data_IF_465997850326
#
_entry.id   IF_465997850326
#
_cell.length_a   1.000
_cell.length_b   1.000
_cell.length_c   1.000
_cell.angle_alpha   90.00
_cell.angle_beta   90.00
_cell.angle_gamma   90.00
#
_symmetry.space_group_name_H-M   'P 1'
#
loop_
_entity.id
_entity.type
_entity.pdbx_description
1 polymer ?
#
# COMPACT_ATOMS: atom_id res chain seq x y z
N UNK A 1 23.42 17.05 -9.85
CA UNK A 1 24.41 15.99 -9.51
C UNK A 1 24.04 15.19 -8.37
N UNK A 2 23.67 13.53 -8.26
CA UNK A 2 23.26 13.35 -7.04
C UNK A 2 22.60 12.07 -7.47
N UNK A 3 22.58 10.71 -7.68
CA UNK A 3 22.14 9.38 -7.84
C UNK A 3 22.21 8.98 -6.23
N UNK A 4 20.49 8.49 -6.46
CA UNK A 4 20.12 7.30 -5.89
C UNK A 4 19.61 6.38 -6.52
N UNK A 5 19.73 5.79 -7.37
CA UNK A 5 19.13 4.31 -7.43
C UNK A 5 19.03 3.54 -6.09
N UNK A 6 18.20 3.34 -5.12
CA UNK A 6 17.97 2.69 -4.45
C UNK A 6 17.26 1.24 -5.21
N UNK A 7 18.07 0.20 -5.73
CA UNK A 7 17.34 -1.19 -5.79
C UNK A 7 16.52 -1.12 -7.29
N UNK A 8 17.32 -1.26 -8.29
CA UNK A 8 16.53 -2.01 -9.52
C UNK A 8 16.01 -2.79 -9.88
N UNK A 9 14.99 -3.42 -8.84
CA UNK A 9 14.33 -4.84 -8.53
C UNK A 9 12.78 -4.39 -9.01
N UNK A 10 12.99 -5.12 -9.94
CA UNK A 10 11.09 -4.95 -10.91
C UNK A 10 10.25 -5.04 -9.75
N UNK A 11 9.23 -3.97 -9.60
CA UNK A 11 8.18 -4.17 -8.92
C UNK A 11 7.07 -4.53 -9.19
N UNK A 12 6.58 -5.59 -9.08
CA UNK A 12 5.78 -6.16 -9.69
C UNK A 12 4.57 -5.96 -8.90
N UNK A 13 2.68 -5.41 -9.64
CA UNK A 13 1.78 -4.69 -8.61
C UNK A 13 0.77 -6.63 -9.46
N UNK A 14 0.41 -6.17 -8.24
CA UNK A 14 0.00 -5.83 -6.77
C UNK A 14 0.63 -6.68 -5.94
N UNK A 15 1.51 -8.13 -6.34
CA UNK A 15 2.61 -8.62 -5.68
C UNK A 15 3.25 -9.79 -7.26
N UNK A 16 4.30 -9.78 -6.79
CA UNK A 16 4.64 -11.50 -7.63
C UNK A 16 4.09 -12.34 -7.75
N UNK A 17 3.21 -13.03 -8.67
CA UNK A 17 2.77 -14.26 -8.94
C UNK A 17 1.10 -13.76 -8.59
N UNK A 18 0.75 -12.64 -8.70
CA UNK A 18 -0.50 -12.01 -8.22
C UNK A 18 -1.35 -11.16 -9.26
N UNK A 19 -2.66 -10.69 -9.32
CA UNK A 19 -3.18 -10.10 -11.04
C UNK A 19 -4.39 -9.14 -10.35
N UNK A 20 -4.09 -8.37 -10.79
CA UNK A 20 -5.30 -7.43 -10.20
C UNK A 20 -7.02 -7.88 -10.46
N UNK A 21 -7.25 -8.63 -11.11
CA UNK A 21 -8.62 -9.72 -12.03
C UNK A 21 -8.21 -10.83 -10.79
N UNK A 22 -7.38 -11.30 -9.90
CA UNK A 22 -7.85 -12.34 -9.13
C UNK A 22 -6.95 -12.17 -7.39
N UNK A 23 -7.79 -10.59 -6.88
CA UNK A 23 -7.31 -10.17 -5.55
C UNK A 23 -7.60 -11.15 -4.80
N UNK A 24 -8.26 -12.32 -5.04
CA UNK A 24 -9.10 -13.25 -3.71
C UNK A 24 -8.26 -13.90 -3.40
N UNK A 25 -6.83 -14.08 -4.13
CA UNK A 25 -6.06 -15.14 -3.57
C UNK A 25 -5.08 -14.26 -2.92
N UNK A 26 -4.87 -12.96 -3.15
CA UNK A 26 -4.12 -12.19 -2.41
C UNK A 26 -4.52 -12.18 -1.13
N UNK A 27 -5.53 -11.93 -1.21
CA UNK A 27 -6.33 -11.65 0.52
C UNK A 27 -6.44 -13.37 1.08
N UNK A 28 -6.58 -14.35 0.58
CA UNK A 28 -6.20 -15.61 1.34
C UNK A 28 -4.84 -15.37 1.47
N UNK A 29 -3.75 -14.62 1.24
CA UNK A 29 -2.25 -14.95 1.47
C UNK A 29 -2.42 -14.10 2.62
N UNK A 30 -2.95 -13.05 2.77
CA UNK A 30 -2.92 -11.91 3.66
C UNK A 30 -3.35 -12.69 4.95
N UNK A 31 -4.80 -13.60 4.56
CA UNK A 31 -5.30 -14.47 6.39
C UNK A 31 -3.93 -15.77 6.73
N UNK A 32 -3.57 -15.86 5.70
CA UNK A 32 -2.76 -17.16 5.99
C UNK A 32 -1.35 -16.25 6.70
N UNK A 33 -1.11 -15.23 6.43
CA UNK A 33 0.42 -14.76 6.76
C UNK A 33 0.09 -14.28 8.04
N UNK A 34 -1.25 -13.92 8.24
CA UNK A 34 -1.31 -13.10 10.06
C UNK A 34 -2.62 -13.66 10.31
N UNK A 35 -2.57 -15.44 10.26
CA UNK A 35 -3.59 -16.12 10.97
C UNK A 35 -3.19 -16.36 12.09
N UNK A 36 -1.91 -16.54 13.32
CA UNK A 36 -1.72 -16.70 14.05
C UNK A 36 -1.29 -15.35 15.07
N UNK A 37 -1.24 -14.20 14.32
CA UNK A 37 -1.12 -12.94 14.62
C UNK A 37 -2.47 -12.31 15.84
N UNK A 38 -2.20 -12.40 17.34
CA UNK A 38 -3.36 -11.62 18.00
C UNK A 38 -3.59 -9.91 17.80
N UNK A 39 -4.69 -9.78 18.23
CA UNK A 39 -4.98 -8.15 17.53
C UNK A 39 -4.16 -7.33 18.10
N UNK A 40 -3.55 -7.60 19.21
CA UNK A 40 -2.12 -6.14 19.41
C UNK A 40 -0.97 -6.50 18.79
N UNK A 41 -1.20 -7.12 18.38
CA UNK A 41 0.35 -7.25 17.57
C UNK A 41 -0.33 -7.07 16.09
N UNK A 42 -1.15 -7.38 15.89
CA UNK A 42 -1.76 -6.83 14.52
C UNK A 42 -1.91 -5.10 14.82
N UNK A 43 -2.43 -4.49 15.28
CA UNK A 43 -2.29 -3.27 15.44
C UNK A 43 -0.89 -2.41 15.64
N UNK A 44 0.19 -3.18 16.61
CA UNK A 44 1.07 -2.64 16.48
C UNK A 44 1.60 -2.59 15.15
N UNK A 45 1.65 -3.76 14.69
CA UNK A 45 1.93 -3.80 13.35
C UNK A 45 1.72 -3.13 12.26
N UNK A 46 0.38 -2.84 12.44
CA UNK A 46 -0.74 -1.59 11.41
C UNK A 46 -0.01 -0.27 11.48
N UNK A 47 0.56 0.02 12.78
CA UNK A 47 0.87 1.14 12.97
C UNK A 47 2.37 1.71 12.42
N UNK A 48 3.26 0.82 12.80
CA UNK A 48 4.59 0.71 12.61
C UNK A 48 4.97 0.60 10.67
N UNK A 49 3.68 0.30 10.42
CA UNK A 49 3.50 0.95 8.78
C UNK A 49 3.11 1.97 8.23
N UNK A 50 2.25 2.29 8.78
CA UNK A 50 1.91 3.32 9.03
C UNK A 50 2.61 4.74 8.91
N UNK A 51 3.90 4.29 10.59
CA UNK A 51 4.30 5.93 10.53
C UNK A 51 5.18 5.16 9.58
N UNK A 52 5.92 4.45 8.70
CA UNK A 52 6.63 3.80 7.31
C UNK A 52 6.10 5.06 6.15
N UNK A 53 4.89 4.32 5.74
CA UNK A 53 4.03 5.47 4.58
C UNK A 53 3.91 6.93 5.25
N UNK A 54 3.83 7.40 6.21
CA UNK A 54 4.32 8.44 6.57
C UNK A 54 5.58 9.20 6.24
N UNK A 55 6.13 8.49 6.80
CA UNK A 55 7.99 8.87 6.54
C UNK A 55 8.23 8.69 4.76
N UNK A 56 8.04 7.82 4.20
CA UNK A 56 7.95 8.01 2.58
C UNK A 56 7.07 8.78 1.89
N UNK A 57 6.02 9.34 2.84
CA UNK A 57 5.25 10.31 1.92
C UNK A 57 5.84 11.95 2.45
N UNK A 58 6.34 12.51 3.54
CA UNK A 58 6.97 13.19 3.80
C UNK A 58 8.88 13.59 3.46
N UNK A 59 9.06 12.58 2.80
CA UNK A 59 10.42 12.53 2.22
C UNK A 59 10.28 12.69 0.42
N UNK A 60 9.27 13.24 0.12
CA UNK A 60 8.78 12.92 -1.42
C UNK A 60 9.03 14.23 -1.84
N UNK A 61 8.92 15.33 -2.91
CA UNK A 61 8.92 16.47 -3.43
C UNK A 61 7.63 16.38 -3.59
N UNK A 62 6.60 17.39 -3.70
CA UNK A 62 5.60 17.98 -4.71
C UNK A 62 5.52 17.09 -6.23
N UNK A 63 6.77 17.18 -6.62
CA UNK A 63 6.12 16.81 -8.29
C UNK A 63 6.65 15.27 -8.09
N UNK A 64 7.40 14.75 -7.03
CA UNK A 64 7.69 13.46 -7.02
C UNK A 64 6.17 12.69 -6.57
N UNK A 65 5.40 13.42 -5.59
CA UNK A 65 3.84 13.01 -4.83
C UNK A 65 3.01 13.03 -6.01
N UNK A 66 2.65 13.96 -7.07
CA UNK A 66 1.80 13.86 -7.51
C UNK A 66 1.89 14.07 -9.47
N UNK A 67 3.04 14.11 -10.19
CA UNK A 67 3.39 13.95 -10.55
C UNK A 67 3.68 12.51 -11.59
N UNK A 68 3.19 11.95 -12.69
CA UNK A 68 3.36 10.33 -12.91
C UNK A 68 4.79 10.56 -13.52
N UNK A 69 5.28 9.30 -13.97
CA UNK A 69 6.82 9.19 -14.06
C UNK A 69 8.23 9.37 -13.20
N UNK A 70 7.66 9.62 -12.03
CA UNK A 70 8.95 10.59 -10.88
C UNK A 70 9.28 8.88 -10.16
N UNK A 71 8.40 7.83 -10.28
CA UNK A 71 9.11 6.79 -9.28
C UNK A 71 8.99 5.47 -10.75
N UNK A 72 9.62 4.64 -11.07
CA UNK A 72 9.67 3.76 -11.94
C UNK A 72 8.45 2.30 -11.45
N UNK A 73 8.39 2.62 -10.32
CA UNK A 73 7.23 1.28 -9.56
C UNK A 73 6.10 2.00 -9.66
N UNK A 74 5.94 3.59 -9.66
CA UNK A 74 4.72 3.77 -9.79
C UNK A 74 4.03 3.75 -11.12
N UNK A 75 4.55 4.17 -11.88
CA UNK A 75 4.81 3.96 -13.32
C UNK A 75 4.90 2.73 -13.76
N UNK A 76 4.96 1.66 -13.14
CA UNK A 76 4.90 0.15 -13.65
C UNK A 76 3.83 -0.17 -14.41
N UNK A 77 2.83 0.34 -14.41
CA UNK A 77 0.94 -0.03 -14.77
C UNK A 77 1.14 1.09 -15.85
N UNK A 78 0.14 0.49 -17.22
CA UNK A 78 -0.04 1.19 -18.05
C UNK A 78 -1.05 2.32 -17.86
N UNK A 79 -1.51 2.79 -16.67
CA UNK A 79 -1.91 4.03 -16.34
C UNK A 79 -0.96 4.76 -15.43
N UNK A 80 -0.07 4.62 -15.13
CA UNK A 80 0.93 5.91 -14.81
C UNK A 80 0.44 6.69 -13.71
N UNK A 81 0.29 6.24 -12.69
CA UNK A 81 -0.53 6.65 -11.75
C UNK A 81 0.88 7.49 -11.02
N UNK A 82 0.38 9.00 -10.26
CA UNK A 82 1.50 9.22 -9.36
C UNK A 82 1.55 8.93 -8.24
N UNK A 83 2.20 8.92 -7.48
CA UNK A 83 2.69 7.83 -5.86
C UNK A 83 1.41 8.08 -5.03
N UNK A 84 0.71 9.67 -4.78
CA UNK A 84 -0.21 10.22 -4.57
C UNK A 84 -1.18 9.16 -4.63
N UNK A 85 -1.92 8.43 -5.73
CA UNK A 85 -3.00 7.51 -6.01
C UNK A 85 -2.73 6.51 -5.13
N UNK A 86 -1.26 6.06 -5.68
CA UNK A 86 -0.97 4.67 -4.69
C UNK A 86 -1.12 4.33 -3.50
N UNK A 87 -0.37 5.86 -2.76
CA UNK A 87 -0.83 5.88 -0.89
C UNK A 87 -2.26 5.85 -1.19
N UNK A 88 -2.92 6.80 -1.83
CA UNK A 88 -4.51 6.44 -1.49
C UNK A 88 -5.58 5.33 -1.49
N UNK A 89 -5.42 4.72 -2.60
CA UNK A 89 -6.03 3.43 -2.82
C UNK A 89 -5.65 2.00 -1.60
N UNK A 90 -4.41 2.30 -0.99
CA UNK A 90 -3.87 1.32 0.00
C UNK A 90 -4.21 1.80 1.78
N UNK A 91 -4.58 3.02 1.49
CA UNK A 91 -4.75 3.88 2.77
C UNK A 91 -5.85 4.18 3.43
N UNK A 92 -6.09 5.69 2.65
CA UNK A 92 -7.77 6.34 3.22
C UNK A 92 -8.86 5.71 2.09
N UNK A 93 -8.52 4.82 1.23
CA UNK A 93 -9.51 4.57 0.79
C UNK A 93 -10.19 3.40 1.42
N UNK A 94 -9.26 2.42 1.52
CA UNK A 94 -9.47 0.99 2.08
C UNK A 94 -9.63 1.73 3.99
N UNK A 95 -9.19 2.75 5.12
CA UNK A 95 -9.59 2.85 6.28
C UNK A 95 -10.79 3.35 6.89
N UNK A 96 -11.33 4.02 5.44
CA UNK A 96 -12.68 4.47 5.13
C UNK A 96 -14.07 3.82 5.58
N UNK A 97 -13.60 2.78 4.30
CA UNK A 97 -14.31 1.25 4.10
C UNK A 97 -14.35 0.47 5.36
N UNK A 98 -13.08 0.17 5.82
CA UNK A 98 -13.13 -0.89 6.45
C UNK A 98 -13.65 -0.64 8.00
N UNK A 99 -13.54 1.01 8.63
CA UNK A 99 -14.15 1.22 9.44
C UNK A 99 -15.05 1.81 9.42
N UNK A 100 -16.23 1.69 8.42
CA UNK A 100 -17.86 1.48 8.42
C UNK A 100 -18.02 0.01 8.43
N UNK A 101 -17.20 -0.81 8.07
CA UNK A 101 -17.80 -2.02 8.19
C UNK A 101 -17.39 -2.71 9.32
N UNK A 102 -16.36 -2.34 10.87
CA UNK A 102 -16.06 -2.44 11.84
C UNK A 102 -17.30 -1.65 12.98
N UNK A 103 -17.63 -0.77 12.32
CA UNK A 103 -18.76 -0.38 13.40
C UNK A 103 -20.22 -0.58 13.12
N UNK A 104 -20.57 -1.73 12.03
CA UNK A 104 -21.47 -2.32 11.44
C UNK A 104 -21.19 -3.83 12.32
N UNK A 105 -20.22 -3.79 12.50
CA UNK A 105 -19.60 -5.19 13.00
C UNK A 105 -20.13 -5.38 14.97
N UNK A 106 -19.69 -4.16 15.20
CA UNK A 106 -19.21 -3.70 16.70
C UNK A 106 -21.27 -3.63 17.02
N UNK A 107 -22.03 -3.34 16.16
CA UNK A 107 -23.52 -2.57 16.66
C UNK A 107 -24.42 -4.48 16.37
N UNK A 108 -23.86 -5.42 15.74
CA UNK A 108 -24.16 -6.58 15.62
C UNK A 108 -24.70 -6.80 17.41
#
# INVERSE_FOLDING_TARGET
>A
SGCRRRAGREVVTPAPGYRWNRLSDLYSAFYEQWRDSSLPQLQETFRDRIDDDVALVASLSREELFTSGQRTWASSTPSAWPVAKWVHINTVAPFTSFHTKIRAWKRR
#
